data_IF_582365574439
#
_entry.id   IF_582365574439
#
_cell.length_a   1.000
_cell.length_b   1.000
_cell.length_c   1.000
_cell.angle_alpha   90.00
_cell.angle_beta   90.00
_cell.angle_gamma   90.00
#
_symmetry.space_group_name_H-M   'P 1'
#
loop_
_entity.id
_entity.type
_entity.pdbx_description
1 polymer ?
#
# COMPACT_ATOMS: atom_id res chain seq x y z
N UNK A 1 -11.66 -20.33 35.01
CA UNK A 1 -11.46 -19.13 35.15
C UNK A 1 -10.36 -18.63 33.82
N UNK A 2 -11.39 -18.28 32.72
CA UNK A 2 -10.57 -18.11 31.86
C UNK A 2 -9.69 -16.83 31.32
N UNK A 3 -8.23 -16.98 31.93
CA UNK A 3 -7.81 -15.18 31.61
C UNK A 3 -7.73 -14.93 30.26
N UNK A 4 -8.59 -13.80 29.81
CA UNK A 4 -8.62 -13.02 28.60
C UNK A 4 -7.20 -12.36 28.35
N UNK A 5 -6.62 -13.45 27.12
CA UNK A 5 -5.36 -11.94 26.84
C UNK A 5 -5.57 -10.73 27.16
N UNK A 6 -4.40 -10.15 27.67
CA UNK A 6 -4.28 -8.82 27.63
C UNK A 6 -4.05 -8.40 26.42
N UNK A 7 -4.43 -7.68 25.54
CA UNK A 7 -4.40 -7.08 23.95
C UNK A 7 -3.01 -5.74 24.76
N UNK A 8 -2.22 -6.07 23.75
CA UNK A 8 -1.24 -4.49 23.99
C UNK A 8 -1.84 -3.33 23.63
N UNK A 9 -1.27 -2.21 24.49
CA UNK A 9 -2.10 -1.00 24.54
C UNK A 9 -1.66 -0.41 22.91
N UNK A 10 -2.41 -0.61 21.94
CA UNK A 10 -1.63 -0.04 20.34
C UNK A 10 -1.77 1.53 20.68
N UNK A 11 -2.79 2.43 21.26
CA UNK A 11 -2.70 3.68 20.99
C UNK A 11 -1.81 4.34 22.36
N UNK A 12 -0.72 5.16 21.41
CA UNK A 12 0.11 6.09 21.49
C UNK A 12 1.19 5.59 22.20
N UNK A 13 1.34 4.44 21.29
CA UNK A 13 2.83 3.65 21.66
C UNK A 13 3.51 3.68 19.92
N UNK A 14 5.09 4.02 19.71
CA UNK A 14 5.96 4.19 18.52
C UNK A 14 5.48 2.45 17.81
N UNK A 15 4.75 2.07 17.26
CA UNK A 15 4.85 1.15 16.41
C UNK A 15 5.05 1.48 14.98
N UNK A 16 5.97 0.20 14.58
CA UNK A 16 6.74 0.08 13.38
C UNK A 16 5.67 -0.14 12.01
N UNK A 17 5.30 0.93 10.77
CA UNK A 17 4.29 0.48 9.97
C UNK A 17 4.58 -0.89 9.60
N UNK A 18 3.52 -1.58 8.93
CA UNK A 18 3.27 -2.70 8.37
C UNK A 18 3.34 -2.63 7.05
N UNK A 19 3.30 -1.53 6.48
CA UNK A 19 3.48 -1.14 4.99
C UNK A 19 4.93 -0.76 4.47
N UNK A 20 5.76 -0.49 5.45
CA UNK A 20 7.53 -0.10 5.06
C UNK A 20 7.69 -1.40 4.37
N UNK A 21 8.17 -2.59 4.78
CA UNK A 21 8.41 -3.66 4.03
C UNK A 21 8.54 -3.74 2.63
N UNK A 22 6.92 -3.68 2.01
CA UNK A 22 6.71 -3.68 0.42
C UNK A 22 7.29 -2.61 0.07
N UNK A 23 6.67 -0.97 0.56
CA UNK A 23 7.00 0.36 -0.13
C UNK A 23 9.04 0.33 -0.31
N UNK A 24 9.66 -0.11 0.87
CA UNK A 24 11.24 -0.17 0.81
C UNK A 24 11.91 -0.81 -0.06
N UNK A 25 11.25 -2.00 -0.47
CA UNK A 25 12.45 -2.93 -1.45
C UNK A 25 11.37 -3.74 -2.72
N UNK A 26 10.55 -2.10 -3.33
CA UNK A 26 10.12 -2.37 -4.66
C UNK A 26 8.77 -2.99 -4.45
N UNK A 27 8.37 -3.46 -3.48
CA UNK A 27 7.09 -4.48 -3.52
C UNK A 27 5.81 -4.37 -3.38
N UNK A 28 5.34 -2.92 -3.50
CA UNK A 28 4.38 -2.18 -3.55
C UNK A 28 3.60 -2.24 -4.63
N UNK A 29 2.30 -2.55 -4.97
CA UNK A 29 1.88 -2.28 -6.35
C UNK A 29 0.97 -1.03 -6.41
N UNK A 30 1.41 -0.10 -7.13
CA UNK A 30 0.49 1.32 -7.70
C UNK A 30 -0.60 0.88 -8.83
N UNK A 31 -1.14 1.67 -9.25
CA UNK A 31 -1.90 1.64 -10.37
C UNK A 31 -0.81 1.30 -11.94
N UNK A 32 -0.11 1.89 -11.89
CA UNK A 32 0.86 1.81 -12.97
C UNK A 32 1.21 0.27 -13.43
N UNK A 33 1.58 -0.42 -11.76
CA UNK A 33 2.42 -1.57 -11.77
C UNK A 33 1.68 -2.80 -12.02
N UNK A 34 0.49 -2.74 -12.85
CA UNK A 34 -0.06 -3.44 -12.78
C UNK A 34 -0.21 -4.31 -14.26
N UNK A 35 -0.36 -5.15 -14.21
CA UNK A 35 0.28 -5.69 -15.96
C UNK A 35 -1.00 -6.56 -16.22
N UNK A 36 -2.01 -6.55 -17.11
CA UNK A 36 -3.33 -6.77 -17.54
C UNK A 36 -3.15 -7.56 -18.59
N UNK A 37 -3.79 -8.67 -19.00
CA UNK A 37 -3.67 -9.27 -20.26
C UNK A 37 -4.21 -8.51 -21.28
N UNK A 38 -3.73 -7.76 -22.36
CA UNK A 38 -4.17 -7.47 -23.30
C UNK A 38 -4.51 -5.83 -22.67
N UNK A 39 -3.90 -5.53 -22.10
CA UNK A 39 -4.21 -3.74 -21.79
C UNK A 39 -3.75 -3.02 -22.64
N UNK A 40 -4.30 -2.27 -22.62
CA UNK A 40 -3.61 -0.67 -23.74
C UNK A 40 -3.34 0.78 -23.06
N UNK A 41 -2.77 1.28 -23.78
CA UNK A 41 -2.20 2.83 -23.18
C UNK A 41 -3.22 3.79 -24.22
N UNK A 42 -3.33 4.96 -22.96
CA UNK A 42 -4.44 5.87 -23.54
C UNK A 42 -3.38 7.26 -23.31
N UNK A 43 -3.47 8.50 -24.65
CA UNK A 43 -2.96 9.69 -24.36
C UNK A 43 -3.76 10.65 -24.90
N UNK A 44 -3.64 11.59 -23.51
CA UNK A 44 -5.04 12.96 -24.06
C UNK A 44 -4.11 14.14 -25.02
N UNK A 45 -4.19 14.42 -25.95
CA UNK A 45 -3.64 16.08 -26.53
C UNK A 45 -4.17 17.28 -25.47
N UNK A 46 -3.54 17.71 -24.63
CA UNK A 46 -3.87 19.44 -23.82
C UNK A 46 -3.83 19.93 -24.89
N UNK A 47 -4.91 21.23 -24.29
CA UNK A 47 -4.84 22.59 -24.85
C UNK A 47 -3.08 23.04 -25.62
N UNK A 48 -2.83 23.55 -26.74
CA UNK A 48 -1.82 23.89 -27.25
C UNK A 48 -1.76 25.19 -26.98
N UNK A 49 -2.68 26.28 -25.87
CA UNK A 49 -2.52 27.34 -25.81
C UNK A 49 -2.78 27.25 -23.93
#
# INVERSE_FOLDING_TARGET
MAISPVLPKLVGTRVKRREDPRLIQGRATYVDDLKIQSMRHLAFKRSDV
#
